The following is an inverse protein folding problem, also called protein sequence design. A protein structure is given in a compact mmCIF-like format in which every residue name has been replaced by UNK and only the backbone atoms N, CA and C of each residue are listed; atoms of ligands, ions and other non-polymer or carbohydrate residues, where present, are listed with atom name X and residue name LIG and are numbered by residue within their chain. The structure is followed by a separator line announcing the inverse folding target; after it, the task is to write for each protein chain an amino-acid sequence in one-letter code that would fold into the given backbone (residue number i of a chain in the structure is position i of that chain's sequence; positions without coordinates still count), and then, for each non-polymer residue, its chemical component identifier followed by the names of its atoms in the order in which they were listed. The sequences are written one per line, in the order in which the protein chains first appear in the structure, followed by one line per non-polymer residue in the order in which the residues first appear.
data_IF_519753275125
#
_entry.id   IF_519753275125
#
_cell.length_a   1.000
_cell.length_b   1.000
_cell.length_c   1.000
_cell.angle_alpha   90.00
_cell.angle_beta   90.00
_cell.angle_gamma   90.00
#
_symmetry.space_group_name_H-M   'P 1'
#
loop_
_entity.id
_entity.type
_entity.pdbx_description
1 polymer ?
#
# COMPACT_ATOMS: atom_id res chain seq x y z
N UNK A 1 -12.76 15.97 -47.39
CA UNK A 1 -13.23 16.21 -46.32
C UNK A 1 -13.49 14.83 -45.54
N UNK A 2 -14.00 13.37 -45.71
CA UNK A 2 -14.51 11.68 -45.71
C UNK A 2 -12.82 11.53 -44.89
N UNK A 3 -11.94 11.83 -45.48
CA UNK A 3 -10.24 11.48 -44.92
C UNK A 3 -9.90 11.51 -43.55
N UNK A 4 -10.09 13.38 -43.31
CA UNK A 4 -10.05 14.32 -42.27
C UNK A 4 -10.72 13.43 -40.64
N UNK A 5 -11.76 13.29 -40.86
CA UNK A 5 -13.02 12.75 -40.00
C UNK A 5 -12.84 11.17 -39.53
N UNK A 6 -12.04 10.11 -40.33
CA UNK A 6 -11.68 9.08 -40.14
C UNK A 6 -10.40 8.95 -39.78
N UNK A 7 -9.58 10.42 -39.62
CA UNK A 7 -7.77 10.16 -39.09
C UNK A 7 -8.68 10.84 -37.86
N UNK A 8 -9.45 11.40 -37.58
CA UNK A 8 -9.65 12.02 -35.74
C UNK A 8 -10.98 11.25 -35.42
N UNK A 9 -11.55 10.14 -35.61
CA UNK A 9 -11.95 9.04 -34.97
C UNK A 9 -10.99 8.01 -34.69
N UNK A 10 -9.96 8.17 -35.45
CA UNK A 10 -9.01 6.98 -35.25
C UNK A 10 -7.86 7.60 -33.91
N UNK A 11 -8.08 8.91 -34.24
CA UNK A 11 -6.93 8.73 -33.38
C UNK A 11 -7.69 9.44 -31.97
N UNK A 12 -9.35 9.30 -32.10
CA UNK A 12 -9.81 9.47 -30.69
C UNK A 12 -9.92 8.22 -29.88
N UNK A 13 -10.05 7.46 -30.93
CA UNK A 13 -9.98 5.53 -30.73
C UNK A 13 -8.61 5.32 -29.69
N UNK A 14 -7.51 5.69 -30.38
CA UNK A 14 -6.11 5.62 -29.81
C UNK A 14 -6.25 5.99 -28.58
N UNK A 15 -6.92 7.75 -28.35
CA UNK A 15 -6.70 7.91 -26.80
C UNK A 15 -7.75 7.49 -25.74
N UNK A 16 -8.70 6.88 -26.16
CA UNK A 16 -9.69 5.91 -25.33
C UNK A 16 -8.66 4.87 -24.88
N UNK A 17 -8.30 4.02 -25.98
CA UNK A 17 -7.64 3.05 -25.35
C UNK A 17 -6.05 3.29 -24.54
N UNK A 18 -5.45 4.21 -24.55
CA UNK A 18 -4.59 4.64 -23.85
C UNK A 18 -5.26 4.98 -22.27
N UNK A 19 -6.04 5.67 -22.48
CA UNK A 19 -7.27 6.26 -21.13
C UNK A 19 -7.60 4.86 -20.33
N UNK A 20 -8.40 3.87 -21.46
CA UNK A 20 -8.01 2.65 -20.51
C UNK A 20 -7.31 2.01 -20.18
N UNK A 21 -6.11 1.75 -20.54
CA UNK A 21 -4.77 1.25 -20.04
C UNK A 21 -4.78 1.96 -18.68
N UNK A 22 -4.39 3.32 -18.92
CA UNK A 22 -4.04 4.17 -17.54
C UNK A 22 -4.78 3.82 -16.48
N UNK A 23 -6.60 3.58 -16.36
CA UNK A 23 -7.40 3.64 -15.99
C UNK A 23 -7.00 2.16 -15.01
N UNK A 24 -6.74 1.12 -15.99
CA UNK A 24 -6.42 -0.26 -15.68
C UNK A 24 -4.94 -0.54 -14.38
N UNK A 25 -3.92 -0.05 -15.25
CA UNK A 25 -2.73 0.23 -14.84
C UNK A 25 -2.74 0.87 -13.04
N UNK A 26 -3.53 2.14 -12.72
CA UNK A 26 -3.58 3.04 -11.33
C UNK A 26 -4.30 1.89 -10.76
N UNK A 27 -5.78 1.40 -11.39
CA UNK A 27 -6.10 0.47 -10.20
C UNK A 27 -5.65 -0.54 -9.48
N UNK A 28 -4.91 -1.32 -10.38
CA UNK A 28 -3.83 -2.67 -10.49
C UNK A 28 -2.90 -1.91 -9.57
N UNK A 29 -2.40 -0.74 -9.51
CA UNK A 29 -1.54 0.02 -8.67
C UNK A 29 -2.20 0.09 -7.11
N UNK A 30 -3.48 0.65 -6.65
CA UNK A 30 -4.40 0.77 -5.67
C UNK A 30 -4.41 -1.03 -4.74
N UNK A 31 -4.63 -1.47 -5.68
CA UNK A 31 -4.79 -3.23 -5.12
C UNK A 31 -3.44 -3.76 -4.39
N UNK A 32 -2.64 -3.43 -5.20
CA UNK A 32 -1.20 -3.62 -4.92
C UNK A 32 -0.75 -3.16 -3.61
N UNK A 33 -0.85 -1.68 -3.39
CA UNK A 33 -0.76 -1.25 -2.36
C UNK A 33 -1.39 -1.51 -1.32
N UNK A 34 -2.97 -1.62 -1.28
CA UNK A 34 -3.89 -2.20 -0.49
C UNK A 34 -3.96 -3.35 0.23
N UNK A 35 -3.01 -4.15 -0.95
CA UNK A 35 -2.80 -5.73 -0.15
C UNK A 35 -1.50 -5.79 0.65
N UNK A 36 -0.59 -4.46 0.91
CA UNK A 36 0.54 -4.50 1.63
C UNK A 36 0.25 -4.22 2.99
N UNK A 37 -0.62 -3.37 3.31
CA UNK A 37 -1.11 -2.34 4.32
C UNK A 37 -1.81 -3.63 5.72
N UNK A 38 -2.43 -4.49 5.34
CA UNK A 38 -2.50 -5.61 6.72
C UNK A 38 -1.49 -5.85 7.36
N UNK A 39 -0.05 -6.45 6.35
CA UNK A 39 1.11 -7.45 6.93
C UNK A 39 1.87 -5.97 7.84
N UNK A 40 1.75 -4.77 7.49
CA UNK A 40 2.19 -3.69 7.80
C UNK A 40 0.86 -3.25 9.27
N UNK A 41 -0.18 -2.95 9.30
CA UNK A 41 -0.88 -3.46 10.38
C UNK A 41 -0.64 -3.99 11.92
N UNK A 42 -0.44 -5.20 11.41
CA UNK A 42 -0.58 -6.73 12.13
C UNK A 42 0.64 -6.60 13.04
N UNK A 43 2.13 -6.21 12.77
CA UNK A 43 2.55 -5.94 13.24
C UNK A 43 3.25 -4.61 14.30
N UNK A 44 2.06 -3.59 13.52
CA UNK A 44 1.67 -1.80 14.70
C UNK A 44 1.10 -2.10 15.49
N UNK A 45 -0.18 -3.69 15.57
CA UNK A 45 -1.20 -3.51 16.27
C UNK A 45 -2.27 -2.67 15.53
N UNK A 46 -2.38 -2.01 14.12
CA UNK A 46 -3.21 -0.81 13.65
C UNK A 46 -4.36 -2.04 12.92
N UNK A 47 -5.50 -1.14 13.20
CA UNK A 47 -7.00 -1.84 12.56
C UNK A 47 -6.50 -1.28 10.82
N UNK A 48 -6.46 -2.12 10.36
CA UNK A 48 -6.18 -2.28 8.99
C UNK A 48 -7.89 -1.13 8.08
N UNK A 49 -8.80 -1.69 8.24
CA UNK A 49 -9.76 -0.90 8.01
C UNK A 49 -9.82 0.57 7.93
N UNK A 50 -9.91 0.82 9.02
CA UNK A 50 -9.59 1.99 9.98
C UNK A 50 -8.03 2.82 8.66
N UNK A 51 -7.15 1.90 8.64
CA UNK A 51 -5.85 2.58 8.28
C UNK A 51 -6.13 2.91 6.62
N UNK A 52 -6.57 1.65 5.74
CA UNK A 52 -7.39 2.36 4.45
C UNK A 52 -8.52 3.48 4.13
N UNK A 53 -9.37 3.44 4.98
CA UNK A 53 -10.67 4.20 5.18
C UNK A 53 -10.27 5.61 5.34
N UNK A 54 -9.40 5.63 6.06
CA UNK A 54 -8.59 7.53 6.13
C UNK A 54 -8.01 7.73 5.09
N UNK A 55 -7.27 6.99 4.09
CA UNK A 55 -6.86 7.40 2.86
C UNK A 55 -8.05 8.03 1.70
N UNK A 56 -8.94 6.76 1.64
CA UNK A 56 -10.28 7.14 1.06
C UNK A 56 -11.23 6.13 1.14
N UNK A 57 -12.53 6.23 1.89
CA UNK A 57 -13.52 5.81 2.39
C UNK A 57 -13.67 4.07 1.12
N UNK A 58 -13.50 4.53 -0.27
CA UNK A 58 -13.93 3.69 -1.32
C UNK A 58 -12.63 2.45 -1.15
N UNK A 59 -11.81 2.20 -0.49
CA UNK A 59 -10.70 1.72 -0.54
C UNK A 59 -10.68 0.12 0.44
N UNK A 60 -11.81 0.29 1.32
CA UNK A 60 -12.41 -0.67 2.11
C UNK A 60 -12.88 -1.65 0.92
N UNK A 61 -12.78 -3.23 1.67
CA UNK A 61 -13.30 -4.53 1.15
C UNK A 61 -14.65 -4.72 0.78
N UNK A 62 -15.37 -3.93 1.49
CA UNK A 62 -17.11 -3.99 1.27
C UNK A 62 -17.05 -3.23 -0.16
N UNK A 63 -15.89 -2.29 -0.39
CA UNK A 63 -16.31 -1.68 -1.94
C UNK A 63 -15.66 -2.20 -3.13
N UNK A 64 -16.69 -2.75 -4.06
CA UNK A 64 -16.23 -3.15 -5.14
C UNK A 64 -15.30 -2.80 -5.96
N UNK A 65 -14.48 -3.61 -6.20
CA UNK A 65 -13.10 -3.63 -7.27
C UNK A 65 -13.13 -2.34 -7.84
N UNK A 66 -14.23 -2.03 -8.88
CA UNK A 66 -14.26 -0.88 -9.87
C UNK A 66 -14.59 0.18 -9.24
N UNK A 67 -15.16 0.39 -7.88
CA UNK A 67 -15.13 2.21 -7.70
C UNK A 67 -14.33 2.33 -6.47
N UNK A 68 -12.80 1.84 -6.80
CA UNK A 68 -12.00 2.08 -5.82
C UNK A 68 -11.58 3.38 -6.46
N UNK A 69 -11.09 4.33 -5.30
CA UNK A 69 -10.75 5.39 -6.21
C UNK A 69 -8.92 5.43 -6.73
N UNK A 70 -8.84 5.81 -8.11
CA UNK A 70 -7.63 5.76 -8.56
C UNK A 70 -6.92 7.09 -8.83
N UNK A 71 -7.80 8.30 -8.40
CA UNK A 71 -7.44 9.57 -8.17
C UNK A 71 -6.05 9.77 -7.89
N UNK A 72 -5.25 10.65 -8.02
CA UNK A 72 -3.51 11.08 -8.13
C UNK A 72 -3.84 11.41 -6.73
N UNK A 73 -4.50 11.95 -6.12
CA UNK A 73 -4.42 12.20 -4.46
C UNK A 73 -4.61 10.91 -3.84
N UNK A 74 -5.20 10.03 -4.11
CA UNK A 74 -5.98 8.73 -3.36
C UNK A 74 -4.41 7.83 -3.95
N UNK A 75 -3.60 7.52 -4.92
CA UNK A 75 -2.93 6.94 -4.55
C UNK A 75 -1.44 7.80 -4.38
N UNK A 76 -1.15 8.96 -4.17
CA UNK A 76 -0.31 9.61 -3.32
C UNK A 76 -0.01 9.84 -1.80
N UNK A 77 -1.61 9.67 -1.36
CA UNK A 77 -1.77 9.38 -0.10
C UNK A 77 -1.63 8.02 1.00
N UNK A 78 -2.10 6.82 0.02
CA UNK A 78 -2.12 5.74 0.04
C UNK A 78 0.04 5.38 0.15
N UNK A 79 0.46 5.37 -0.87
CA UNK A 79 1.89 5.68 -1.06
C UNK A 79 2.56 6.02 0.08
N UNK A 80 2.08 7.21 0.56
CA UNK A 80 2.72 7.72 1.79
C UNK A 80 2.02 7.30 3.19
N UNK A 81 1.03 6.56 2.95
CA UNK A 81 0.25 5.68 4.17
C UNK A 81 1.46 4.60 4.20
N UNK A 82 1.45 3.46 3.17
CA UNK A 82 2.35 2.35 2.76
C UNK A 82 3.73 3.10 3.20
N UNK A 83 4.59 3.90 2.98
CA UNK A 83 6.22 3.99 3.32
C UNK A 83 5.91 4.28 5.03
N UNK A 84 4.80 5.27 5.47
CA UNK A 84 5.38 5.86 7.26
C UNK A 84 5.07 4.37 7.86
N UNK A 85 4.22 3.36 7.63
CA UNK A 85 3.36 1.79 8.10
C UNK A 85 5.13 1.18 7.90
N UNK A 86 5.87 1.15 7.06
CA UNK A 86 7.07 0.68 6.74
C UNK A 86 8.20 0.88 7.72
N UNK A 87 8.49 2.51 7.94
CA UNK A 87 9.56 2.95 8.33
C UNK A 87 8.92 2.87 10.29
N UNK A 88 7.42 2.68 10.55
CA UNK A 88 7.27 2.79 11.53
C UNK A 88 7.49 0.79 12.28
N UNK A 89 7.02 -0.15 11.33
CA UNK A 89 7.21 -1.34 11.49
C UNK A 89 8.76 -1.45 11.63
N UNK A 90 9.69 -0.94 10.71
CA UNK A 90 10.70 -1.17 11.22
C UNK A 90 11.48 -0.59 13.18
N UNK A 91 11.03 0.74 12.94
CA UNK A 91 11.38 1.35 14.59
C UNK A 91 10.47 0.07 15.20
N UNK A 92 9.46 -0.51 15.51
CA UNK A 92 9.16 -1.20 16.13
C UNK A 92 9.67 -2.41 16.54
N UNK A 93 10.15 -3.15 15.57
CA UNK A 93 10.89 -4.22 15.28
C UNK A 93 12.76 -4.31 16.13
N UNK A 94 13.05 -2.83 16.11
CA UNK A 94 14.39 -2.25 16.61
C UNK A 94 13.71 -2.24 18.02
N UNK A 95 13.22 -1.49 18.67
CA UNK A 95 12.85 -1.47 20.05
C UNK A 95 12.55 -2.86 20.83
N UNK A 96 11.73 -3.72 19.92
CA UNK A 96 11.58 -4.90 20.33
C UNK A 96 12.96 -6.02 20.23
N UNK A 97 13.54 -5.83 19.66
CA UNK A 97 15.03 -6.43 19.77
C UNK A 97 16.00 -6.26 20.87
N UNK A 98 15.52 -4.52 20.80
CA UNK A 98 16.50 -4.08 22.13
C UNK A 98 15.88 -4.40 23.64
N UNK A 99 14.13 -4.32 23.53
CA UNK A 99 13.83 -5.31 24.95
C UNK A 99 14.03 -6.47 25.26
N UNK A 100 14.23 -7.51 24.08
CA UNK A 100 14.00 -8.64 24.01
C UNK A 100 16.02 -8.67 24.73
N UNK A 101 16.92 -7.94 24.06
CA UNK A 101 18.42 -8.22 24.60
C UNK A 101 18.73 -7.29 26.01
N UNK A 102 17.46 -6.50 26.55
CA UNK A 102 17.78 -5.97 28.31
C UNK A 102 17.10 -7.17 29.05
N UNK A 103 15.99 -7.98 28.39
CA UNK A 103 15.45 -8.94 29.26
C UNK A 103 16.76 -10.27 29.28
N UNK A 104 17.31 -10.60 27.96
CA UNK A 104 18.32 -11.34 28.21
C UNK A 104 19.41 -10.63 29.31
N UNK A 105 20.30 -9.43 29.29
CA UNK A 105 21.04 -9.08 30.69
C UNK A 105 20.22 -9.08 31.32
N UNK A 106 18.85 -8.81 32.11
CA UNK A 106 18.28 -8.96 33.29
C UNK A 106 18.46 -10.68 33.30
N UNK A 107 18.25 -11.41 32.96
CA UNK A 107 18.30 -13.04 33.37
C UNK A 107 19.50 -13.66 32.92
N UNK A 108 20.51 -12.54 33.26
CA UNK A 108 22.22 -13.25 32.90
C UNK A 108 22.86 -13.95 32.00
N UNK A 109 21.90 -14.37 30.84
CA UNK A 109 21.83 -15.38 29.64
C UNK A 109 23.14 -14.90 28.85
N UNK A 110 23.88 -15.47 28.60
CA UNK A 110 24.96 -15.45 28.23
C UNK A 110 24.74 -15.12 26.58
N UNK A 111 25.63 -14.57 25.88
CA UNK A 111 25.48 -14.63 24.15
C UNK A 111 25.22 -15.66 23.58
N UNK A 112 26.44 -16.64 23.71
CA UNK A 112 26.03 -18.56 23.34
C UNK A 112 24.91 -18.96 23.25
N UNK A 113 24.17 -18.40 24.17
CA UNK A 113 22.78 -19.11 24.44
C UNK A 113 21.31 -18.24 23.79
N UNK A 114 22.22 -16.80 23.44
CA UNK A 114 21.21 -15.98 22.61
C UNK A 114 21.22 -16.13 21.08
N UNK A 115 22.48 -16.75 20.65
CA UNK A 115 22.42 -16.91 19.22
C UNK A 115 21.50 -18.44 18.31
N UNK A 116 20.82 -18.94 19.98
CA UNK A 116 19.36 -19.95 19.39
C UNK A 116 18.49 -19.40 18.99
N UNK A 117 18.10 -18.46 19.43
CA UNK A 117 16.85 -17.33 19.12
C UNK A 117 16.92 -16.65 17.94
#
# INVERSE_FOLDING_TARGET
MFTSEKLKLDSFHSQLQELQKEKSDRLQKVLEFVSTVPDLCAVLGLDFLTTVTEVHPSLDDETGVQSKSISNETLSRLAKTVLTLEDDKKQRLQELATQMKDLWNLMDIPDEERELF
#
